data_IF_963065424473
#
_entry.id   IF_963065424473
#
_cell.length_a   1.000
_cell.length_b   1.000
_cell.length_c   1.000
_cell.angle_alpha   90.00
_cell.angle_beta   90.00
_cell.angle_gamma   90.00
#
_symmetry.space_group_name_H-M   'P 1'
#
loop_
_entity.id
_entity.type
_entity.pdbx_description
1 polymer ?
#
# COMPACT_ATOMS: atom_id res chain seq x y z
N UNK A 1 20.16 5.83 65.16
CA UNK A 1 18.50 5.83 64.88
C UNK A 1 19.03 5.11 63.60
N UNK A 2 18.73 3.78 63.29
CA UNK A 2 18.96 3.24 61.81
C UNK A 2 17.78 2.59 61.64
N UNK A 3 17.06 3.58 60.64
CA UNK A 3 15.90 3.19 59.89
C UNK A 3 16.03 2.08 58.74
N UNK A 4 15.62 0.81 59.09
CA UNK A 4 15.70 -0.44 58.13
C UNK A 4 14.64 0.02 57.13
N UNK A 5 15.65 0.53 56.08
CA UNK A 5 15.62 0.32 54.04
C UNK A 5 14.19 -1.06 54.29
N UNK A 6 13.30 -0.50 54.53
CA UNK A 6 11.81 -1.56 53.81
C UNK A 6 12.04 -2.05 52.39
N UNK A 7 12.88 -2.93 52.06
CA UNK A 7 12.99 -3.24 50.51
C UNK A 7 12.05 -3.90 50.48
N UNK A 8 10.40 -3.63 50.05
CA UNK A 8 9.90 -4.28 49.27
C UNK A 8 9.89 -4.61 47.63
N UNK A 9 10.39 -6.37 47.42
CA UNK A 9 10.75 -6.81 46.57
C UNK A 9 9.50 -7.23 45.54
N UNK A 10 9.24 -7.05 44.53
CA UNK A 10 8.50 -7.29 43.75
C UNK A 10 8.26 -8.90 43.49
N UNK A 11 7.09 -9.36 43.32
CA UNK A 11 6.93 -10.93 43.59
C UNK A 11 6.96 -11.47 41.99
N UNK A 12 7.44 -12.80 42.16
CA UNK A 12 7.40 -13.13 40.77
C UNK A 12 6.13 -13.35 40.42
N UNK A 13 4.97 -13.56 40.95
CA UNK A 13 3.93 -13.89 40.84
C UNK A 13 2.98 -12.11 40.11
N UNK A 14 3.27 -11.28 40.75
CA UNK A 14 2.91 -10.25 40.12
C UNK A 14 3.94 -10.04 38.39
N UNK A 15 4.89 -10.20 38.33
CA UNK A 15 5.82 -9.61 37.14
C UNK A 15 5.28 -11.19 36.26
N UNK A 16 4.61 -12.46 36.77
CA UNK A 16 4.14 -13.17 35.62
C UNK A 16 2.27 -12.35 35.49
N UNK A 17 2.21 -12.14 36.26
CA UNK A 17 0.64 -11.30 35.65
C UNK A 17 0.07 -10.36 34.60
N UNK A 18 1.54 -9.60 34.98
CA UNK A 18 2.14 -8.66 33.75
C UNK A 18 2.47 -8.90 32.27
N UNK A 19 3.56 -9.85 32.80
CA UNK A 19 3.55 -10.12 31.14
C UNK A 19 2.32 -11.50 30.77
N UNK A 20 1.67 -11.66 31.44
CA UNK A 20 0.28 -12.43 30.94
C UNK A 20 -0.58 -11.35 29.98
N UNK A 21 -0.87 -10.15 30.68
CA UNK A 21 -1.59 -9.20 29.97
C UNK A 21 -1.25 -8.49 28.87
N UNK A 22 0.47 -7.99 29.12
CA UNK A 22 1.01 -7.66 27.89
C UNK A 22 0.97 -8.48 26.62
N UNK A 23 0.72 -10.09 27.08
CA UNK A 23 0.77 -11.02 25.30
C UNK A 23 -0.22 -10.66 25.24
N UNK A 24 -1.64 -10.83 25.64
CA UNK A 24 -3.21 -10.73 24.84
C UNK A 24 -3.18 -9.65 24.49
N UNK A 25 -2.68 -8.10 25.07
CA UNK A 25 -2.37 -7.16 24.15
C UNK A 25 -1.99 -6.94 23.25
N UNK A 26 -0.44 -7.69 23.03
CA UNK A 26 0.44 -8.04 21.69
C UNK A 26 -0.49 -8.51 20.73
N UNK A 27 -1.07 -9.68 20.76
CA UNK A 27 -1.56 -10.27 20.17
C UNK A 27 -2.78 -9.53 19.42
N UNK A 28 -3.53 -8.69 19.68
CA UNK A 28 -4.26 -7.87 19.01
C UNK A 28 -3.69 -6.84 18.79
N UNK A 29 -2.98 -6.04 19.01
CA UNK A 29 -2.56 -4.96 18.84
C UNK A 29 -1.32 -4.93 17.55
N UNK A 30 -0.84 -6.03 17.72
CA UNK A 30 -0.02 -5.85 16.27
C UNK A 30 -0.17 -6.55 14.97
N UNK A 31 -1.52 -7.26 14.73
CA UNK A 31 -1.76 -7.39 13.76
C UNK A 31 -2.42 -6.29 13.08
N UNK A 32 -3.57 -5.58 14.22
CA UNK A 32 -3.74 -4.03 13.69
C UNK A 32 -2.68 -3.47 13.43
N UNK A 33 -1.70 -2.91 14.25
CA UNK A 33 -0.44 -2.17 13.65
C UNK A 33 0.23 -2.55 12.26
N UNK A 34 0.39 -4.03 11.79
CA UNK A 34 0.49 -3.96 10.61
C UNK A 34 -0.34 -3.61 9.38
N UNK A 35 -1.49 -3.68 10.10
CA UNK A 35 -2.82 -3.43 8.65
C UNK A 35 -3.19 -1.57 8.60
N UNK A 36 -2.27 -1.16 9.93
CA UNK A 36 -2.40 0.40 9.58
C UNK A 36 -0.84 0.81 8.89
N UNK A 37 -0.02 0.35 9.24
CA UNK A 37 1.30 0.31 8.11
C UNK A 37 1.29 -0.39 6.38
N UNK A 38 0.65 -1.06 6.55
CA UNK A 38 0.06 -1.91 5.35
C UNK A 38 -0.86 -0.67 4.70
N UNK A 39 -1.57 -0.19 5.29
CA UNK A 39 -2.32 0.80 4.59
C UNK A 39 -1.23 2.09 3.75
N UNK A 40 -0.35 2.41 5.08
CA UNK A 40 0.17 3.92 4.71
C UNK A 40 1.07 3.38 3.29
N UNK A 41 1.72 2.32 3.76
CA UNK A 41 2.27 2.01 2.61
C UNK A 41 1.70 1.85 1.23
N UNK A 42 0.07 1.33 1.03
CA UNK A 42 -0.25 1.28 0.19
C UNK A 42 -0.85 2.47 -0.69
N UNK A 43 -1.05 3.63 0.38
CA UNK A 43 -1.91 4.98 -0.07
C UNK A 43 -0.34 5.82 -0.54
N UNK A 44 1.41 5.73 -0.21
CA UNK A 44 1.90 5.76 -0.67
C UNK A 44 2.31 5.43 -2.50
N UNK A 45 2.37 4.05 -2.43
CA UNK A 45 2.37 3.59 -3.46
C UNK A 45 1.41 4.14 -4.79
N UNK A 46 -0.15 4.74 -4.24
CA UNK A 46 -1.52 4.80 -4.83
C UNK A 46 -1.06 6.09 -5.47
N UNK A 47 -0.47 6.99 -4.48
CA UNK A 47 0.17 8.33 -4.49
C UNK A 47 1.45 8.66 -5.64
N UNK A 48 2.62 7.86 -5.39
CA UNK A 48 4.02 7.88 -6.24
C UNK A 48 3.17 7.64 -7.64
N UNK A 49 2.22 6.82 -8.19
CA UNK A 49 1.77 6.27 -9.54
C UNK A 49 0.58 7.56 -10.19
N UNK A 50 0.98 8.86 -9.65
CA UNK A 50 -0.90 9.70 -9.82
C UNK A 50 0.06 10.54 -10.90
N UNK A 51 1.07 10.44 -11.42
CA UNK A 51 1.80 10.95 -12.67
C UNK A 51 1.39 10.29 -13.86
N UNK A 52 1.50 9.15 -13.53
CA UNK A 52 1.17 7.74 -14.72
C UNK A 52 -0.06 7.78 -14.73
N UNK A 53 -0.94 7.96 -13.84
CA UNK A 53 -2.01 7.70 -14.03
C UNK A 53 -2.87 9.67 -15.37
N UNK A 54 -2.17 10.66 -14.93
CA UNK A 54 -2.75 11.70 -15.70
C UNK A 54 -1.91 11.41 -16.90
N UNK A 55 -0.67 10.45 -17.19
CA UNK A 55 -0.13 10.41 -18.68
C UNK A 55 -0.80 9.03 -19.20
N UNK A 56 -1.41 8.61 -18.76
CA UNK A 56 -2.34 7.40 -19.79
C UNK A 56 -3.86 8.19 -19.43
N UNK A 57 -3.83 8.95 -18.79
CA UNK A 57 -5.25 9.67 -19.17
C UNK A 57 -5.18 10.85 -20.03
N UNK A 58 -4.03 11.53 -20.36
CA UNK A 58 -3.82 12.78 -21.44
C UNK A 58 -3.70 11.22 -22.50
N UNK A 59 -3.11 10.42 -22.95
CA UNK A 59 -2.71 9.59 -24.09
C UNK A 59 -4.40 9.21 -24.25
N UNK A 60 -4.95 8.51 -23.60
CA UNK A 60 -6.61 8.03 -23.69
C UNK A 60 -7.13 9.51 -24.49
N UNK A 61 -7.11 10.48 -23.85
CA UNK A 61 -7.94 11.46 -24.13
C UNK A 61 -7.46 11.97 -25.73
N UNK A 62 -5.94 12.04 -26.12
CA UNK A 62 -5.72 12.56 -27.19
C UNK A 62 -5.86 10.90 -28.39
N UNK A 63 -5.63 9.60 -28.19
CA UNK A 63 -5.64 8.38 -29.28
C UNK A 63 -7.03 8.14 -29.06
N UNK A 64 -7.69 8.14 -28.15
CA UNK A 64 -9.19 7.31 -27.99
C UNK A 64 -8.83 5.86 -27.36
N UNK A 65 -7.80 5.28 -27.35
CA UNK A 65 -7.09 3.65 -26.86
C UNK A 65 -5.96 4.08 -26.14
N UNK A 66 -6.06 3.03 -24.98
CA UNK A 66 -5.19 2.91 -24.42
C UNK A 66 -3.95 2.65 -24.50
N UNK A 67 -2.28 3.05 -23.86
CA UNK A 67 -0.98 2.85 -24.65
C UNK A 67 -1.02 1.09 -24.66
N UNK A 68 -0.52 1.00 -26.12
CA UNK A 68 0.05 0.03 -26.58
C UNK A 68 1.12 -0.66 -26.18
N UNK A 69 1.65 -1.98 -26.09
CA UNK A 69 3.01 -2.74 -25.59
C UNK A 69 4.32 -1.67 -26.42
N UNK A 70 5.17 -1.35 -25.79
CA UNK A 70 6.70 -0.55 -26.06
C UNK A 70 5.95 0.93 -26.39
N UNK A 71 4.94 1.83 -25.79
CA UNK A 71 4.43 2.77 -25.07
C UNK A 71 5.67 3.82 -24.19
N UNK A 72 6.34 5.13 -24.52
CA UNK A 72 7.37 5.59 -23.50
C UNK A 72 6.62 5.83 -21.87
N UNK A 73 4.97 5.67 -21.74
CA UNK A 73 4.20 5.54 -20.34
C UNK A 73 4.91 4.63 -19.59
N UNK A 74 4.99 2.88 -20.56
CA UNK A 74 5.27 1.81 -19.56
C UNK A 74 6.60 1.68 -19.41
N UNK A 75 7.58 2.42 -20.03
CA UNK A 75 9.19 2.66 -20.05
C UNK A 75 9.29 3.46 -18.45
N UNK A 76 8.79 4.54 -18.48
CA UNK A 76 8.70 5.60 -17.80
C UNK A 76 8.21 4.98 -16.19
N UNK A 77 6.97 4.13 -16.11
CA UNK A 77 6.64 3.26 -14.89
C UNK A 77 8.05 2.27 -14.47
N UNK A 78 8.34 1.39 -15.44
CA UNK A 78 9.46 0.92 -15.33
C UNK A 78 10.34 1.14 -14.39
N UNK A 79 10.68 2.57 -14.58
CA UNK A 79 12.14 3.06 -13.82
C UNK A 79 11.48 3.77 -12.45
N UNK A 80 10.29 4.05 -12.24
CA UNK A 80 9.59 4.35 -10.95
C UNK A 80 10.24 3.40 -10.05
N UNK A 81 10.91 4.14 -9.16
CA UNK A 81 11.08 3.39 -7.44
C UNK A 81 10.60 4.78 -6.25
N UNK A 82 9.84 3.20 -5.48
CA UNK A 82 9.26 3.66 -4.10
C UNK A 82 10.00 3.31 -2.97
N UNK A 83 9.74 3.25 -1.57
CA UNK A 83 10.21 3.23 -0.64
C UNK A 83 10.12 1.47 -0.45
N UNK A 84 8.88 1.36 -0.78
CA UNK A 84 8.55 -0.51 -0.65
C UNK A 84 8.42 -0.98 -2.42
N UNK A 85 8.86 -0.60 -3.24
CA UNK A 85 9.10 -1.34 -4.63
C UNK A 85 10.18 -0.67 -5.25
N UNK A 86 10.85 -1.33 -5.63
CA UNK A 86 12.07 -1.46 -6.91
C UNK A 86 11.89 -0.96 -8.18
N UNK A 87 12.64 -0.32 -8.63
CA UNK A 87 12.49 -0.44 -10.57
C UNK A 87 12.01 -1.45 -10.76
N UNK A 88 11.37 -1.19 -11.51
CA UNK A 88 9.92 -3.03 -12.27
C UNK A 88 9.22 -3.21 -11.63
N UNK A 89 8.58 -2.37 -10.55
CA UNK A 89 7.65 -2.80 -9.69
C UNK A 89 6.63 -2.00 -10.08
N UNK A 90 6.14 -0.92 -10.99
CA UNK A 90 4.92 -0.22 -11.50
C UNK A 90 4.91 -1.02 -13.00
N UNK A 91 3.86 -1.26 -13.18
CA UNK A 91 4.17 -1.83 -14.37
C UNK A 91 2.26 -1.18 -14.79
N UNK A 92 2.29 -1.21 -16.09
CA UNK A 92 1.33 -0.29 -17.30
C UNK A 92 1.07 -1.46 -17.86
N UNK A 93 -0.40 -1.74 -17.76
CA UNK A 93 -0.81 -3.24 -18.62
C UNK A 93 -1.34 -2.45 -20.15
N UNK A 94 -0.63 -2.98 -21.03
CA UNK A 94 -0.90 -2.85 -22.38
C UNK A 94 -2.49 -3.09 -23.26
N UNK A 95 -2.70 -1.64 -23.95
CA UNK A 95 -4.65 -1.81 -23.65
C UNK A 95 -5.50 -1.65 -23.05
N UNK A 96 -5.26 -1.64 -21.97
CA UNK A 96 -5.87 -1.72 -20.54
C UNK A 96 -5.55 -0.13 -19.56
N UNK A 97 -4.58 -0.12 -19.71
CA UNK A 97 -4.07 1.40 -19.18
C UNK A 97 -4.08 0.56 -17.60
N UNK A 98 -4.02 -0.43 -17.03
CA UNK A 98 -4.37 -0.53 -15.64
C UNK A 98 -2.71 -0.78 -14.96
N UNK A 99 -2.60 0.38 -13.86
CA UNK A 99 -1.14 0.40 -13.24
C UNK A 99 -0.81 -0.24 -12.34
N UNK A 100 -0.04 -0.84 -12.32
CA UNK A 100 -0.25 -2.04 -11.26
C UNK A 100 1.39 -2.45 -10.87
N UNK A 101 1.32 -2.15 -9.06
CA UNK A 101 2.24 -1.37 -8.22
C UNK A 101 2.62 -2.56 -7.42
N UNK A 102 3.74 -3.20 -7.27
CA UNK A 102 4.20 -4.88 -6.71
C UNK A 102 5.01 -4.12 -5.52
N UNK A 103 4.97 -4.86 -4.70
CA UNK A 103 5.52 -4.54 -3.31
C UNK A 103 6.97 -5.62 -2.77
N UNK A 104 7.81 -5.20 -3.32
CA UNK A 104 9.17 -5.81 -2.87
C UNK A 104 9.15 -5.67 -1.43
N UNK A 105 8.73 -4.87 -0.52
CA UNK A 105 9.33 -4.82 1.46
C UNK A 105 8.08 -4.18 1.90
N UNK A 106 8.46 -4.37 3.54
CA UNK A 106 7.41 -3.82 4.16
C UNK A 106 6.04 -4.92 4.55
N UNK A 107 5.25 -4.59 5.26
CA UNK A 107 3.69 -5.32 5.49
C UNK A 107 2.73 -5.82 4.01
N UNK A 108 3.26 -5.25 3.37
CA UNK A 108 2.68 -5.86 1.92
C UNK A 108 3.47 -6.20 1.11
N UNK A 109 4.58 -7.09 1.44
CA UNK A 109 5.80 -7.15 1.11
C UNK A 109 5.14 -8.49 -0.25
N UNK A 110 5.44 -8.83 -1.32
CA UNK A 110 5.15 -9.46 -2.66
C UNK A 110 3.27 -9.44 -2.86
N UNK A 111 2.40 -8.65 -1.94
CA UNK A 111 1.63 -8.12 -2.82
C UNK A 111 0.93 -6.79 -3.90
N UNK A 112 0.43 -6.59 -4.35
CA UNK A 112 0.00 -5.52 -5.31
C UNK A 112 -0.61 -5.10 -5.09
N UNK A 113 -1.04 -3.49 -5.50
CA UNK A 113 -1.83 -2.59 -5.88
C UNK A 113 -2.15 -2.20 -6.86
N UNK A 114 -3.55 -1.79 -7.39
CA UNK A 114 -4.00 -2.13 -9.00
C UNK A 114 -4.43 -0.81 -8.83
N UNK A 115 -4.38 0.07 -10.03
CA UNK A 115 -5.36 1.14 -10.17
C UNK A 115 -6.02 1.17 -11.45
N UNK A 116 -7.09 1.01 -11.82
CA UNK A 116 -7.94 0.25 -12.82
C UNK A 116 -8.48 1.95 -13.52
N UNK A 117 -8.64 1.90 -14.61
CA UNK A 117 -9.36 3.31 -15.57
C UNK A 117 -10.66 2.92 -15.62
N UNK A 118 -11.32 3.67 -15.44
CA UNK A 118 -12.72 3.27 -16.35
C UNK A 118 -13.24 4.52 -16.78
N UNK A 119 -13.02 4.23 -18.64
CA UNK A 119 -12.93 4.92 -19.84
C UNK A 119 -14.86 5.04 -19.70
N UNK A 120 -15.14 6.56 -20.40
CA UNK A 120 -15.97 7.07 -21.30
C UNK A 120 -15.67 6.97 -22.33
N UNK A 121 -16.30 6.05 -23.28
CA UNK A 121 -16.45 5.44 -24.75
C UNK A 121 -16.59 6.66 -25.75
N UNK A 122 -17.55 7.73 -25.35
CA UNK A 122 -17.96 8.71 -26.10
C UNK A 122 -17.24 10.03 -26.24
N UNK A 123 -16.69 10.35 -25.15
CA UNK A 123 -15.78 11.62 -24.91
C UNK A 123 -14.21 11.37 -24.60
N UNK A 124 -13.84 10.24 -24.58
CA UNK A 124 -12.30 9.91 -24.51
C UNK A 124 -11.57 10.15 -23.03
N UNK A 125 -12.54 10.35 -22.11
CA UNK A 125 -12.52 10.88 -20.48
C UNK A 125 -12.52 9.82 -19.64
N UNK A 126 -11.49 9.29 -18.68
CA UNK A 126 -11.64 8.70 -17.94
C UNK A 126 -12.52 8.98 -16.93
N UNK A 127 -13.48 8.51 -16.15
CA UNK A 127 -14.64 8.85 -14.93
C UNK A 127 -13.85 8.54 -13.74
N UNK A 128 -13.45 7.59 -14.04
CA UNK A 128 -12.67 7.14 -12.67
C UNK A 128 -11.92 6.01 -12.21
N UNK A 129 -11.04 6.13 -11.06
CA UNK A 129 -10.13 5.47 -10.88
C UNK A 129 -10.46 4.25 -10.13
N UNK A 130 -10.31 3.00 -9.82
CA UNK A 130 -10.37 2.24 -9.26
C UNK A 130 -9.47 1.37 -8.20
N UNK A 131 -9.19 1.66 -7.13
CA UNK A 131 -7.84 0.68 -6.63
C UNK A 131 -8.25 -0.62 -6.43
N UNK A 132 -7.51 -1.14 -6.62
CA UNK A 132 -7.46 -2.95 -6.05
C UNK A 132 -6.34 -3.38 -5.97
N UNK A 133 -6.04 -4.81 -6.41
CA UNK A 133 -5.12 -6.06 -5.96
C UNK A 133 -5.38 -7.17 -5.38
N UNK A 134 -3.68 -7.39 -4.72
CA UNK A 134 -3.80 -8.44 -3.97
C UNK A 134 -3.80 -7.73 -2.34
N UNK A 135 -3.28 -6.66 -2.17
CA UNK A 135 -3.47 -6.30 -0.77
C UNK A 135 -4.89 -5.88 -0.21
N UNK A 136 -5.18 -6.90 1.08
CA UNK A 136 -6.33 -7.18 1.59
C UNK A 136 -7.05 -5.43 1.86
N UNK A 137 -8.36 -5.33 1.92
CA UNK A 137 -8.93 -4.50 2.06
C UNK A 137 -8.67 -3.39 3.10
N UNK A 138 -8.65 -4.12 4.50
CA UNK A 138 -7.86 -3.55 5.39
C UNK A 138 -6.87 -2.48 5.33
N UNK A 139 -6.05 -2.83 4.19
CA UNK A 139 -4.92 -2.14 3.70
C UNK A 139 -4.79 -1.53 2.89
N UNK A 140 -6.14 -1.02 2.34
CA UNK A 140 -6.14 -0.01 1.25
C UNK A 140 -6.83 1.00 1.83
N UNK A 141 -6.03 2.01 1.01
CA UNK A 141 -6.93 3.36 1.35
C UNK A 141 -8.28 3.51 1.46
N UNK A 142 -8.76 4.64 2.25
CA UNK A 142 -10.80 4.96 2.54
C UNK A 142 -10.97 5.08 1.28
N UNK A 143 -9.98 5.96 0.27
CA UNK A 143 -10.48 6.29 -1.58
C UNK A 143 -10.36 5.01 -2.14
N UNK A 144 -9.74 3.82 -1.71
CA UNK A 144 -10.20 2.36 -2.86
C UNK A 144 -10.65 1.65 -2.06
N UNK A 145 -11.96 2.32 -0.78
CA UNK A 145 -12.80 0.98 -0.35
C UNK A 145 -14.18 1.40 -0.79
#
# INVERSE_FOLDING_TARGET
MNQEMNNRGFTLIELMIVIAIIGILAAIALPAYQDYIGRSQAMEAVKSVEGIKIDVGTYYWQEGVFPRAGNIIMDSAQQMKGKYFSAGGVVVQPNTGIITTTFDKGANSGKTVTMVPTPNPNNHQIITWHCGGTVSKARLPSSCQ
#
